data_IF_413753486754
#
_entry.id   IF_413753486754
#
_cell.length_a   1.000
_cell.length_b   1.000
_cell.length_c   1.000
_cell.angle_alpha   90.00
_cell.angle_beta   90.00
_cell.angle_gamma   90.00
#
_symmetry.space_group_name_H-M   'P 1'
#
loop_
_entity.id
_entity.type
_entity.pdbx_description
1 polymer ?
#
# COMPACT_ATOMS: atom_id res chain seq x y z
N UNK A 1 86.19 -54.51 8.77
CA UNK A 1 85.41 -55.66 8.65
C UNK A 1 84.18 -54.49 8.24
N UNK A 2 83.23 -54.50 6.73
CA UNK A 2 82.54 -53.67 6.47
C UNK A 2 81.29 -53.80 7.09
N UNK A 3 80.06 -52.95 7.67
CA UNK A 3 78.83 -53.28 8.15
C UNK A 3 78.24 -53.13 6.23
N UNK A 4 77.23 -54.16 5.89
CA UNK A 4 76.86 -53.75 5.02
C UNK A 4 75.39 -52.90 5.15
N UNK A 5 74.97 -52.28 4.65
CA UNK A 5 73.79 -51.27 5.02
C UNK A 5 72.74 -52.25 4.01
N UNK A 6 72.22 -52.95 4.38
CA UNK A 6 71.09 -53.22 2.93
C UNK A 6 70.08 -52.22 2.80
N UNK A 7 70.21 -51.62 1.61
CA UNK A 7 69.19 -50.73 1.16
C UNK A 7 68.12 -51.61 0.41
N UNK A 8 66.91 -51.54 0.40
CA UNK A 8 65.69 -51.90 0.03
C UNK A 8 65.24 -51.50 -0.71
N UNK A 9 64.37 -51.81 -2.03
CA UNK A 9 63.47 -50.70 -2.95
C UNK A 9 62.29 -51.80 -2.84
N UNK A 10 61.19 -51.39 -3.30
CA UNK A 10 59.88 -52.05 -3.71
C UNK A 10 59.57 -51.46 -5.15
N UNK A 11 59.30 -51.87 -6.25
CA UNK A 11 58.50 -51.52 -7.32
C UNK A 11 57.49 -52.29 -7.58
N UNK A 12 56.43 -51.31 -8.05
CA UNK A 12 55.00 -51.89 -8.07
C UNK A 12 54.26 -51.40 -9.46
N UNK A 13 54.47 -51.66 -10.36
CA UNK A 13 53.43 -51.95 -11.78
C UNK A 13 52.21 -52.23 -11.67
N UNK A 14 51.10 -51.29 -12.09
CA UNK A 14 49.69 -51.22 -11.81
C UNK A 14 49.09 -50.67 -12.98
N UNK A 15 48.20 -50.74 -13.75
CA UNK A 15 47.78 -50.22 -14.49
C UNK A 15 46.49 -49.18 -14.21
N UNK A 16 46.55 -47.80 -15.13
CA UNK A 16 46.20 -46.81 -14.97
C UNK A 16 44.43 -47.10 -15.32
N UNK A 17 43.23 -47.03 -14.48
CA UNK A 17 41.69 -46.73 -14.83
C UNK A 17 41.57 -45.55 -15.74
N UNK A 18 42.35 -44.76 -15.77
CA UNK A 18 41.84 -43.45 -16.66
C UNK A 18 42.46 -43.62 -18.03
N UNK A 19 43.68 -44.35 -18.34
CA UNK A 19 43.93 -44.40 -19.61
C UNK A 19 44.68 -45.67 -20.22
N UNK A 20 43.84 -46.75 -19.23
CA UNK A 20 44.38 -47.99 -19.58
C UNK A 20 46.08 -48.37 -20.02
N UNK A 21 46.90 -47.28 -19.29
CA UNK A 21 48.49 -47.59 -19.07
C UNK A 21 49.18 -48.15 -18.35
N UNK A 22 50.38 -48.83 -18.23
CA UNK A 22 50.72 -49.42 -16.93
C UNK A 22 52.04 -48.25 -16.75
N UNK A 23 51.87 -48.17 -15.16
CA UNK A 23 52.50 -47.11 -14.43
C UNK A 23 53.29 -47.74 -13.50
N UNK A 24 54.97 -48.05 -13.29
CA UNK A 24 56.29 -48.34 -12.38
C UNK A 24 56.16 -47.38 -11.10
N UNK A 25 55.32 -47.15 -9.86
CA UNK A 25 55.91 -46.72 -8.56
C UNK A 25 56.85 -47.43 -8.09
N UNK A 26 57.86 -46.56 -7.71
CA UNK A 26 59.59 -47.18 -7.24
C UNK A 26 59.51 -46.37 -5.48
N UNK A 27 59.55 -47.10 -4.81
CA UNK A 27 59.95 -46.36 -3.38
C UNK A 27 61.39 -47.44 -3.12
N UNK A 28 62.15 -46.78 -2.44
CA UNK A 28 63.30 -47.33 -1.17
C UNK A 28 62.95 -46.91 -0.06
N UNK A 29 64.36 -47.72 0.83
CA UNK A 29 64.01 -47.82 2.44
C UNK A 29 64.39 -45.96 2.96
N UNK A 30 64.81 -45.06 2.26
CA UNK A 30 64.70 -43.82 2.26
C UNK A 30 63.76 -42.80 1.70
N UNK A 31 63.97 -41.89 1.30
CA UNK A 31 62.88 -40.53 0.20
C UNK A 31 62.94 -40.88 -0.94
N UNK A 32 63.38 -41.78 -1.59
CA UNK A 32 63.41 -41.90 -2.85
C UNK A 32 61.77 -42.60 -3.26
N UNK A 33 61.33 -41.72 -4.01
CA UNK A 33 59.66 -42.09 -4.22
C UNK A 33 59.63 -41.21 -5.29
N UNK A 34 59.22 -41.85 -6.59
CA UNK A 34 58.98 -41.65 -8.02
C UNK A 34 58.20 -42.47 -8.75
N UNK A 35 57.28 -42.05 -10.24
CA UNK A 35 56.21 -42.89 -11.00
C UNK A 35 56.90 -42.93 -12.31
N UNK A 36 56.96 -43.97 -12.84
CA UNK A 36 57.83 -43.44 -14.25
C UNK A 36 56.34 -44.34 -15.26
N UNK A 37 56.65 -44.25 -16.20
CA UNK A 37 55.94 -44.63 -17.62
C UNK A 37 57.07 -45.72 -18.23
N UNK A 38 56.98 -47.09 -18.27
CA UNK A 38 57.75 -48.37 -18.39
C UNK A 38 57.85 -47.99 -19.77
N UNK A 39 56.92 -47.45 -20.71
CA UNK A 39 57.50 -47.67 -22.38
C UNK A 39 58.00 -46.33 -23.02
N UNK A 40 57.78 -45.10 -21.91
CA UNK A 40 58.13 -43.79 -22.27
C UNK A 40 59.53 -43.51 -21.86
N UNK A 41 60.14 -44.38 -20.43
CA UNK A 41 61.10 -44.69 -19.84
C UNK A 41 61.49 -43.48 -18.96
N UNK A 42 59.63 -42.14 -18.82
CA UNK A 42 60.11 -41.35 -18.22
C UNK A 42 59.45 -41.33 -16.81
N UNK A 43 59.59 -41.01 -16.26
CA UNK A 43 59.14 -40.12 -14.85
C UNK A 43 58.37 -38.97 -14.72
N UNK A 44 56.68 -39.64 -14.47
CA UNK A 44 56.12 -38.80 -14.55
C UNK A 44 55.48 -37.76 -13.10
N UNK A 45 55.58 -38.25 -12.37
CA UNK A 45 55.84 -37.97 -10.37
C UNK A 45 56.56 -38.13 -10.04
N UNK A 46 57.19 -37.14 -8.87
CA UNK A 46 58.50 -37.12 -7.89
C UNK A 46 58.15 -36.72 -6.96
N UNK A 47 58.60 -37.22 -5.67
CA UNK A 47 58.27 -36.85 -4.21
C UNK A 47 56.42 -37.63 -4.14
N UNK A 48 56.66 -37.55 -2.53
CA UNK A 48 55.58 -38.21 -1.93
C UNK A 48 53.95 -37.77 -2.37
N UNK A 49 54.17 -36.53 -2.35
CA UNK A 49 52.42 -35.46 -2.51
C UNK A 49 51.87 -35.87 -3.84
N UNK A 50 53.00 -35.46 -5.03
CA UNK A 50 52.69 -35.33 -6.22
C UNK A 50 52.46 -37.06 -6.77
N UNK A 51 53.57 -37.99 -6.10
CA UNK A 51 52.67 -39.50 -6.54
C UNK A 51 51.36 -40.09 -6.14
N UNK A 52 51.33 -39.49 -4.56
CA UNK A 52 49.60 -39.77 -4.03
C UNK A 52 49.15 -38.70 -5.09
N UNK A 53 48.87 -37.98 -5.53
CA UNK A 53 48.22 -37.19 -6.71
C UNK A 53 48.05 -37.94 -7.75
N UNK A 54 49.32 -38.31 -8.62
CA UNK A 54 48.81 -39.15 -9.23
C UNK A 54 48.05 -40.52 -9.05
N UNK A 55 48.50 -41.30 -8.23
CA UNK A 55 47.73 -42.12 -8.02
C UNK A 55 46.17 -42.49 -7.29
N UNK A 56 45.80 -40.90 -6.55
CA UNK A 56 44.52 -40.94 -6.45
C UNK A 56 43.69 -40.47 -8.07
N UNK A 57 44.34 -40.14 -9.05
CA UNK A 57 43.86 -40.01 -10.19
C UNK A 57 44.31 -41.02 -11.14
N UNK A 58 45.02 -42.05 -10.99
CA UNK A 58 45.21 -42.84 -11.98
C UNK A 58 44.42 -43.96 -11.80
N UNK A 59 43.93 -44.05 -10.28
CA UNK A 59 43.02 -45.33 -9.39
C UNK A 59 41.41 -44.86 -9.79
N UNK A 60 41.16 -43.53 -9.82
CA UNK A 60 39.59 -42.78 -10.10
C UNK A 60 39.24 -42.67 -8.53
N UNK A 61 40.39 -42.77 -7.44
CA UNK A 61 39.69 -42.42 -6.36
C UNK A 61 39.82 -40.91 -6.20
N UNK A 62 39.20 -39.62 -5.14
CA UNK A 62 39.12 -38.71 -4.63
C UNK A 62 40.53 -38.35 -4.23
N UNK A 63 41.21 -36.84 -4.26
CA UNK A 63 42.06 -36.65 -3.63
C UNK A 63 41.76 -36.33 -2.27
N UNK A 64 43.03 -37.06 -1.29
CA UNK A 64 42.73 -36.90 -0.08
C UNK A 64 42.34 -38.32 0.46
N UNK A 65 41.87 -39.09 -0.24
CA UNK A 65 41.35 -40.71 0.27
C UNK A 65 42.53 -41.24 0.94
N UNK A 66 42.11 -41.87 1.52
CA UNK A 66 43.15 -42.47 2.78
C UNK A 66 43.82 -43.88 2.35
N UNK A 67 44.49 -44.16 1.24
CA UNK A 67 44.84 -45.02 0.24
C UNK A 67 45.49 -46.24 1.00
N UNK A 68 46.17 -46.20 2.73
CA UNK A 68 46.58 -47.01 3.31
C UNK A 68 45.87 -48.07 3.99
N UNK A 69 44.77 -47.44 4.42
CA UNK A 69 43.14 -47.86 4.83
C UNK A 69 42.76 -48.13 3.98
N UNK A 70 42.60 -47.71 2.42
CA UNK A 70 41.75 -48.76 1.56
C UNK A 70 42.82 -49.71 1.22
N UNK A 71 43.86 -49.71 1.19
CA UNK A 71 44.60 -50.87 0.24
C UNK A 71 44.19 -51.99 1.84
N UNK A 72 44.15 -51.86 3.23
CA UNK A 72 44.78 -52.50 3.98
C UNK A 72 43.30 -53.39 4.04
N UNK A 73 42.11 -52.73 3.89
CA UNK A 73 40.98 -52.86 4.35
C UNK A 73 40.03 -53.84 2.98
N UNK A 74 40.44 -53.48 2.08
CA UNK A 74 39.85 -54.03 0.72
C UNK A 74 40.81 -54.66 -0.14
N UNK A 75 42.09 -54.13 -0.19
CA UNK A 75 42.95 -54.95 -1.45
C UNK A 75 44.09 -55.91 -0.96
N UNK A 76 44.82 -55.36 -0.27
CA UNK A 76 46.29 -56.34 -0.01
C UNK A 76 45.66 -56.92 1.63
N UNK A 77 44.75 -57.47 2.03
CA UNK A 77 44.11 -57.93 3.36
C UNK A 77 45.41 -58.66 3.63
N UNK A 78 46.11 -58.35 5.35
CA UNK A 78 46.92 -59.42 5.56
C UNK A 78 46.63 -60.81 5.85
N UNK A 79 47.22 -61.96 5.64
CA UNK A 79 47.05 -63.14 5.67
C UNK A 79 46.81 -63.52 7.21
N UNK A 80 45.38 -63.74 7.50
CA UNK A 80 44.81 -64.19 8.84
C UNK A 80 43.85 -63.03 9.44
N UNK A 81 43.91 -62.06 8.51
CA UNK A 81 42.88 -60.40 8.74
C UNK A 81 41.74 -60.68 8.57
N UNK A 82 41.50 -61.49 7.14
CA UNK A 82 39.87 -61.26 6.40
C UNK A 82 38.83 -61.20 6.97
N UNK A 83 38.94 -62.30 8.05
CA UNK A 83 37.76 -62.18 9.22
C UNK A 83 38.05 -61.34 10.53
N UNK A 84 39.23 -60.48 10.49
CA UNK A 84 38.82 -59.51 11.73
C UNK A 84 38.33 -58.48 11.68
N UNK A 85 37.72 -57.78 10.63
CA UNK A 85 36.87 -56.64 10.21
C UNK A 85 35.37 -57.24 10.86
N UNK A 86 34.95 -58.42 10.49
CA UNK A 86 33.86 -58.92 10.45
C UNK A 86 33.79 -59.83 12.06
N UNK A 87 34.93 -59.53 12.91
CA UNK A 87 34.93 -60.09 14.26
C UNK A 87 35.43 -58.65 14.75
N UNK A 88 35.21 -57.41 14.43
CA UNK A 88 35.32 -56.23 14.89
C UNK A 88 33.79 -55.57 15.45
N UNK A 89 33.61 -54.77 16.25
CA UNK A 89 32.25 -54.49 17.20
C UNK A 89 31.86 -53.52 15.89
N UNK A 90 30.26 -53.62 16.51
CA UNK A 90 29.02 -53.37 15.15
C UNK A 90 29.58 -51.80 14.68
N UNK A 91 30.06 -51.15 15.78
CA UNK A 91 29.87 -49.45 15.61
C UNK A 91 31.31 -49.13 14.86
N UNK A 92 32.88 -49.90 15.06
CA UNK A 92 34.05 -50.12 14.20
C UNK A 92 33.64 -50.12 12.43
N UNK A 93 32.88 -52.17 12.88
CA UNK A 93 32.66 -52.19 11.18
C UNK A 93 31.82 -51.61 10.66
N UNK A 94 30.94 -51.18 11.21
CA UNK A 94 29.78 -49.52 10.29
C UNK A 94 30.86 -48.66 9.80
N UNK A 95 31.40 -47.92 10.59
CA UNK A 95 32.62 -46.66 10.04
C UNK A 95 33.49 -47.50 9.15
N UNK A 96 34.16 -48.40 8.80
CA UNK A 96 35.07 -49.29 7.83
C UNK A 96 33.78 -49.24 6.72
N UNK A 97 32.69 -49.97 6.96
CA UNK A 97 32.13 -50.37 5.66
C UNK A 97 31.52 -48.74 5.07
N UNK A 98 30.74 -47.88 6.09
CA UNK A 98 30.37 -46.51 5.27
C UNK A 98 31.97 -45.99 4.45
N UNK A 99 32.91 -46.07 4.84
CA UNK A 99 33.76 -45.29 4.49
C UNK A 99 34.21 -46.31 2.76
N UNK A 100 34.20 -47.41 3.21
CA UNK A 100 34.43 -48.35 1.67
C UNK A 100 33.20 -47.95 0.87
N UNK A 101 32.11 -47.54 1.35
CA UNK A 101 31.17 -47.70 0.64
C UNK A 101 30.24 -46.07 0.31
N UNK A 102 31.15 -44.96 0.51
CA UNK A 102 31.07 -43.81 0.74
C UNK A 102 29.65 -43.27 0.66
N UNK A 103 29.34 -43.53 2.31
CA UNK A 103 27.91 -43.71 2.90
C UNK A 103 28.03 -42.14 3.04
N UNK A 104 28.82 -41.44 3.79
CA UNK A 104 28.72 -40.21 4.51
C UNK A 104 28.65 -39.34 3.07
N UNK A 105 29.26 -39.26 1.78
CA UNK A 105 28.82 -38.19 1.04
C UNK A 105 27.27 -38.12 0.43
N UNK A 106 26.67 -39.29 0.26
CA UNK A 106 25.24 -39.34 0.31
C UNK A 106 24.83 -38.42 1.54
N UNK A 107 24.62 -39.11 2.58
CA UNK A 107 24.23 -38.35 3.82
C UNK A 107 24.47 -37.02 3.61
N UNK A 108 25.55 -36.02 3.58
CA UNK A 108 25.59 -34.94 3.41
C UNK A 108 25.19 -34.29 2.15
N UNK A 109 24.91 -34.96 0.77
CA UNK A 109 24.19 -34.68 -0.47
C UNK A 109 22.44 -34.74 0.07
N UNK A 110 21.98 -35.74 1.02
CA UNK A 110 20.64 -35.50 1.20
C UNK A 110 20.15 -34.67 2.54
N UNK A 111 21.67 -34.05 2.81
CA UNK A 111 20.88 -33.00 4.10
C UNK A 111 20.92 -31.80 3.86
N UNK A 112 21.58 -31.42 2.79
CA UNK A 112 21.64 -30.22 2.40
C UNK A 112 20.36 -30.26 0.69
N UNK A 113 20.13 -31.00 0.43
CA UNK A 113 19.21 -31.12 -0.29
C UNK A 113 17.95 -30.76 0.48
N UNK A 114 17.69 -31.54 1.57
CA UNK A 114 16.78 -31.00 2.24
C UNK A 114 16.62 -29.63 3.13
N UNK A 115 17.98 -29.39 3.36
CA UNK A 115 17.81 -27.39 3.38
C UNK A 115 17.51 -26.80 2.13
N UNK A 116 17.54 -27.28 1.29
CA UNK A 116 17.32 -26.53 -0.03
C UNK A 116 15.87 -26.45 -0.41
N UNK A 117 15.08 -28.09 -0.02
CA UNK A 117 13.93 -28.32 0.13
C UNK A 117 12.89 -27.57 0.73
N UNK A 118 13.74 -26.96 1.80
CA UNK A 118 13.10 -26.05 3.34
C UNK A 118 12.71 -24.85 2.93
N UNK A 119 13.95 -24.08 2.16
CA UNK A 119 14.19 -23.24 1.84
C UNK A 119 12.80 -22.70 0.74
N UNK A 120 13.13 -23.74 -0.17
CA UNK A 120 12.16 -23.47 -1.18
C UNK A 120 10.84 -23.73 -1.05
N UNK A 121 10.06 -24.31 0.01
CA UNK A 121 8.98 -24.16 0.82
C UNK A 121 8.69 -23.13 1.87
N UNK A 122 9.67 -22.70 2.13
CA UNK A 122 9.23 -21.05 3.08
C UNK A 122 9.21 -19.90 1.78
N UNK A 123 9.83 -19.85 0.60
CA UNK A 123 9.87 -18.75 -0.52
C UNK A 123 8.49 -18.78 -1.01
N UNK A 124 7.69 -20.27 -1.08
CA UNK A 124 6.99 -20.55 -1.85
C UNK A 124 5.12 -20.32 -0.45
N UNK A 125 5.70 -20.39 0.85
CA UNK A 125 4.77 -19.82 1.31
C UNK A 125 4.92 -18.76 0.94
N UNK A 126 5.74 -17.97 1.18
CA UNK A 126 5.69 -16.29 1.84
C UNK A 126 5.57 -15.56 0.44
N UNK A 127 5.24 -15.88 -0.87
CA UNK A 127 5.05 -15.38 -2.17
C UNK A 127 3.63 -14.90 -2.03
N UNK A 128 2.70 -15.82 -2.01
CA UNK A 128 1.22 -15.53 -1.46
C UNK A 128 1.00 -15.30 -0.30
N UNK A 129 1.74 -14.64 1.01
CA UNK A 129 1.65 -13.51 1.79
C UNK A 129 2.16 -11.83 0.90
N UNK A 130 2.70 -11.99 0.15
CA UNK A 130 2.85 -10.51 -0.52
C UNK A 130 1.73 -10.19 -1.26
N UNK A 131 1.02 -11.60 -2.19
CA UNK A 131 0.30 -11.33 -3.27
C UNK A 131 -0.88 -10.53 -2.57
N UNK A 132 -1.39 -11.50 -1.51
CA UNK A 132 -3.30 -11.14 -1.09
C UNK A 132 -3.21 -9.89 -0.49
N UNK A 133 -2.35 -9.16 -0.02
CA UNK A 133 -2.67 -7.72 0.97
C UNK A 133 -2.50 -6.66 -0.51
N UNK A 134 -1.69 -6.94 -1.27
CA UNK A 134 -1.29 -6.02 -2.67
C UNK A 134 -2.60 -6.08 -3.20
N UNK A 135 -3.21 -7.65 -3.77
CA UNK A 135 -4.66 -7.69 -4.96
C UNK A 135 -5.69 -7.05 -3.73
N UNK A 136 -5.70 -6.83 -1.87
CA UNK A 136 -6.92 -6.33 -1.70
C UNK A 136 -6.69 -4.53 -1.75
N UNK A 137 -5.13 -4.17 -1.61
CA UNK A 137 -5.18 -2.92 -1.88
C UNK A 137 -5.60 -2.35 -3.30
N UNK A 138 -4.97 -3.26 -4.60
CA UNK A 138 -5.70 -3.00 -5.56
C UNK A 138 -6.95 -3.04 -5.72
N UNK A 139 -7.87 -3.90 -5.28
CA UNK A 139 -9.58 -4.02 -5.23
C UNK A 139 -10.22 -2.85 -4.61
N UNK A 140 -9.64 -2.30 -3.63
CA UNK A 140 -10.07 -0.74 -2.59
C UNK A 140 -9.46 -0.01 -3.89
N UNK A 141 -8.32 0.16 -4.23
CA UNK A 141 -7.80 1.36 -5.10
C UNK A 141 -9.01 1.66 -6.26
N UNK A 142 -9.45 0.27 -6.90
CA UNK A 142 -10.84 0.48 -8.22
C UNK A 142 -11.93 0.58 -7.72
N UNK A 143 -12.65 0.29 -6.37
CA UNK A 143 -13.84 0.81 -5.97
C UNK A 143 -13.51 2.47 -5.59
N UNK A 144 -12.30 2.80 -5.00
CA UNK A 144 -12.19 4.41 -4.80
C UNK A 144 -12.40 5.24 -5.91
N UNK A 145 -11.35 4.70 -6.99
CA UNK A 145 -11.60 5.20 -8.20
C UNK A 145 -12.62 5.62 -8.67
N UNK A 146 -13.87 4.47 -8.94
CA UNK A 146 -15.02 4.62 -9.16
C UNK A 146 -15.70 5.44 -8.54
N UNK A 147 -15.58 5.80 -7.24
CA UNK A 147 -16.64 6.64 -6.06
C UNK A 147 -16.02 7.41 -6.82
N UNK A 148 -14.94 8.11 -6.49
CA UNK A 148 -14.34 9.65 -6.80
C UNK A 148 -14.76 10.19 -8.59
N UNK A 149 -14.76 9.10 -9.13
CA UNK A 149 -15.45 9.40 -10.64
C UNK A 149 -17.05 9.88 -10.48
N UNK A 150 -17.77 8.89 -10.11
CA UNK A 150 -18.77 9.39 -10.05
C UNK A 150 -19.33 10.94 -9.01
N UNK A 151 -18.46 10.64 -8.09
CA UNK A 151 -18.35 12.46 -6.88
C UNK A 151 -17.73 13.43 -7.98
N UNK A 152 -16.86 13.42 -8.71
CA UNK A 152 -16.39 14.38 -10.01
C UNK A 152 -17.68 14.37 -11.10
N UNK A 153 -18.06 13.73 -11.10
CA UNK A 153 -19.41 14.15 -12.33
C UNK A 153 -20.47 14.26 -11.82
N UNK A 154 -20.99 14.22 -10.18
CA UNK A 154 -21.91 14.51 -10.19
C UNK A 154 -21.60 15.85 -9.35
N UNK A 155 -20.48 16.60 -8.91
CA UNK A 155 -20.46 17.96 -8.58
C UNK A 155 -20.74 19.07 -9.56
N UNK A 156 -20.56 18.98 -10.56
CA UNK A 156 -21.11 19.95 -11.77
C UNK A 156 -22.36 20.50 -11.63
N UNK A 157 -23.16 19.50 -11.46
CA UNK A 157 -24.66 19.63 -10.94
C UNK A 157 -25.04 19.83 -9.64
N UNK A 158 -24.55 19.72 -8.93
CA UNK A 158 -24.47 20.32 -7.52
C UNK A 158 -23.87 21.67 -7.48
N UNK A 159 -23.17 22.11 -8.26
CA UNK A 159 -22.85 23.34 -7.63
C UNK A 159 -23.58 24.38 -9.23
N UNK A 160 -24.25 23.71 -9.79
CA UNK A 160 -25.07 24.56 -10.82
C UNK A 160 -26.61 24.68 -9.87
N UNK A 161 -27.14 23.78 -9.88
CA UNK A 161 -28.21 23.87 -8.39
C UNK A 161 -28.23 24.94 -6.99
N UNK A 162 -26.50 24.39 -6.73
CA UNK A 162 -26.25 25.75 -5.85
C UNK A 162 -26.53 27.13 -6.55
N UNK A 163 -26.34 27.53 -7.16
CA UNK A 163 -26.12 28.64 -8.35
C UNK A 163 -27.64 28.96 -8.68
N UNK A 164 -28.35 28.18 -8.55
CA UNK A 164 -29.85 28.57 -9.40
C UNK A 164 -30.35 29.01 -7.84
N UNK A 165 -30.16 27.95 -7.28
CA UNK A 165 -30.69 28.47 -5.56
C UNK A 165 -30.53 29.40 -5.22
N UNK A 166 -29.76 29.61 -5.22
CA UNK A 166 -28.62 31.32 -4.60
C UNK A 166 -28.73 32.40 -5.64
N UNK A 167 -29.51 32.27 -6.68
CA UNK A 167 -29.95 33.34 -7.95
C UNK A 167 -31.17 33.44 -7.50
N UNK A 168 -31.83 32.53 -7.12
CA UNK A 168 -33.49 32.63 -6.80
C UNK A 168 -33.83 33.17 -5.15
N UNK A 169 -32.53 32.93 -4.47
CA UNK A 169 -32.89 33.59 -2.79
C UNK A 169 -32.46 35.34 -3.43
N UNK A 170 -31.92 35.56 -3.70
CA UNK A 170 -31.40 36.88 -4.23
C UNK A 170 -32.30 37.56 -5.09
N UNK A 171 -33.17 36.90 -5.95
CA UNK A 171 -34.03 37.48 -6.58
C UNK A 171 -35.39 38.11 -5.53
N UNK A 172 -35.62 37.13 -4.92
CA UNK A 172 -36.82 36.99 -3.51
C UNK A 172 -36.56 38.15 -2.47
N UNK A 173 -35.24 37.89 -1.77
CA UNK A 173 -34.78 39.34 -1.55
C UNK A 173 -34.91 40.42 -1.58
N UNK A 174 -35.02 40.66 -2.86
CA UNK A 174 -35.22 42.05 -3.30
C UNK A 174 -36.87 42.29 -3.61
N UNK A 175 -37.24 41.23 -4.66
CA UNK A 175 -39.00 41.35 -4.37
C UNK A 175 -39.17 41.75 -2.67
N UNK A 176 -38.88 41.27 -1.90
CA UNK A 176 -39.34 41.12 -0.55
C UNK A 176 -38.72 42.59 -0.13
N UNK A 177 -38.17 43.18 -0.44
CA UNK A 177 -37.87 44.79 -0.07
C UNK A 177 -38.48 45.67 -0.85
N UNK A 178 -39.29 45.37 -2.31
CA UNK A 178 -39.77 46.48 -3.12
C UNK A 178 -41.09 46.04 -2.48
N UNK A 179 -41.46 45.05 -1.68
CA UNK A 179 -42.97 44.59 -0.88
C UNK A 179 -43.23 45.72 0.56
N UNK A 180 -42.04 45.13 1.24
CA UNK A 180 -41.85 46.14 2.41
C UNK A 180 -42.04 48.16 1.94
N UNK A 181 -41.14 48.52 0.73
CA UNK A 181 -41.55 49.91 0.27
C UNK A 181 -43.00 50.28 -0.24
N UNK A 182 -43.67 48.80 -0.66
CA UNK A 182 -44.80 49.14 -1.02
C UNK A 182 -45.74 49.37 -0.02
N UNK A 183 -45.73 48.75 1.21
CA UNK A 183 -46.11 48.66 2.41
C UNK A 183 -46.04 49.75 3.33
N UNK A 184 -44.99 50.38 3.33
CA UNK A 184 -44.75 51.65 4.12
C UNK A 184 -45.67 52.55 2.90
N UNK A 185 -45.25 53.06 1.97
CA UNK A 185 -46.00 53.72 1.24
C UNK A 185 -47.39 53.69 1.25
N UNK A 186 -48.16 52.59 1.46
CA UNK A 186 -49.49 52.71 1.82
C UNK A 186 -49.84 52.66 3.02
N UNK A 187 -48.93 52.72 3.99
CA UNK A 187 -48.91 52.87 5.77
C UNK A 187 -48.96 54.59 5.68
N UNK A 188 -48.45 55.12 5.03
CA UNK A 188 -48.43 56.25 4.86
C UNK A 188 -49.20 57.10 3.77
N UNK A 189 -49.99 56.39 2.99
CA UNK A 189 -51.43 57.16 2.39
C UNK A 189 -52.71 56.86 3.32
N UNK A 190 -52.39 55.90 3.79
CA UNK A 190 -53.47 55.85 4.52
C UNK A 190 -53.46 56.53 5.55
N UNK A 191 -52.70 57.55 6.26
CA UNK A 191 -52.63 57.78 7.42
C UNK A 191 -52.60 59.45 6.77
N UNK A 192 -52.30 60.05 5.26
CA UNK A 192 -52.56 61.00 4.85
C UNK A 192 -54.11 60.84 4.70
N UNK A 193 -55.07 59.90 3.75
CA UNK A 193 -56.05 59.95 3.91
C UNK A 193 -57.00 60.33 5.32
N UNK A 194 -56.68 59.60 6.29
CA UNK A 194 -57.16 59.79 7.63
C UNK A 194 -57.06 60.99 7.69
N UNK A 195 -56.07 61.72 7.60
CA UNK A 195 -55.64 63.05 8.08
C UNK A 195 -56.65 63.92 7.18
N UNK A 196 -56.75 64.10 6.45
CA UNK A 196 -57.69 64.65 4.92
C UNK A 196 -59.11 64.37 5.15
N UNK A 197 -59.49 63.08 5.38
CA UNK A 197 -61.01 62.95 5.59
C UNK A 197 -61.52 63.78 6.88
N UNK A 198 -60.59 63.28 8.00
CA UNK A 198 -61.07 64.03 9.07
C UNK A 198 -61.23 65.48 9.03
N UNK A 199 -60.62 66.18 8.17
CA UNK A 199 -60.12 67.97 7.87
C UNK A 199 -61.34 68.12 6.88
N UNK A 200 -61.59 67.50 5.96
CA UNK A 200 -63.17 67.50 5.45
C UNK A 200 -63.93 66.92 6.59
N UNK A 201 -63.86 66.47 7.48
CA UNK A 201 -65.31 66.27 8.38
C UNK A 201 -65.31 67.52 9.31
N UNK A 202 -64.71 67.81 8.92
CA UNK A 202 -64.28 69.36 9.95
C UNK A 202 -64.45 70.36 9.21
N UNK A 203 -64.50 70.67 7.88
CA UNK A 203 -64.22 71.94 7.36
C UNK A 203 -66.05 71.34 6.57
N UNK A 204 -66.76 70.64 6.76
CA UNK A 204 -68.13 69.66 6.54
C UNK A 204 -69.12 70.68 7.11
N UNK A 205 -68.54 70.38 8.79
CA UNK A 205 -68.96 70.95 9.96
C UNK A 205 -69.09 72.61 10.37
N UNK A 206 -67.97 72.81 9.70
CA UNK A 206 -68.23 74.64 10.37
C UNK A 206 -69.16 75.15 9.02
N UNK A 207 -68.82 74.59 7.75
CA UNK A 207 -70.01 74.86 6.42
C UNK A 207 -71.42 75.19 7.30
N UNK A 208 -72.09 73.83 7.57
CA UNK A 208 -73.48 73.63 8.02
C UNK A 208 -73.38 74.93 9.23
N UNK A 209 -72.16 74.86 10.07
CA UNK A 209 -72.71 76.09 11.16
C UNK A 209 -72.69 77.54 10.52
N UNK A 210 -71.86 77.43 9.46
CA UNK A 210 -71.87 79.04 8.68
C UNK A 210 -73.55 79.37 8.10
N UNK A 211 -73.89 78.26 7.21
CA UNK A 211 -75.21 78.33 6.60
C UNK A 211 -75.96 78.43 7.74
N UNK A 212 -76.64 77.81 9.10
CA UNK A 212 -76.98 77.72 9.78
C UNK A 212 -77.26 79.27 10.24
N UNK A 213 -75.93 79.99 10.76
CA UNK A 213 -75.75 81.36 11.11
C UNK A 213 -76.10 82.28 10.31
N UNK A 214 -75.84 82.33 8.83
CA UNK A 214 -76.52 82.63 7.57
C UNK A 214 -77.64 83.03 7.66
N UNK A 215 -78.11 81.77 7.56
CA UNK A 215 -79.78 81.82 7.88
C UNK A 215 -80.53 82.07 8.75
N UNK A 216 -79.84 82.04 10.39
CA UNK A 216 -80.21 82.90 11.15
C UNK A 216 -80.03 84.29 11.49
N UNK A 217 -78.87 84.76 10.45
CA UNK A 217 -79.22 86.20 10.34
C UNK A 217 -80.12 86.89 9.33
N UNK A 218 -80.44 86.34 8.64
CA UNK A 218 -81.27 86.38 7.67
C UNK A 218 -82.50 86.56 8.00
N UNK A 219 -83.10 85.85 8.07
CA UNK A 219 -84.19 85.38 9.47
C UNK A 219 -84.41 86.84 10.88
N UNK A 220 -83.16 87.14 11.34
CA UNK A 220 -83.15 87.86 12.29
C UNK A 220 -82.98 89.92 11.22
N UNK A 221 -82.76 89.80 10.07
CA UNK A 221 -82.96 91.14 9.63
C UNK A 221 -83.90 91.25 8.57
N UNK A 222 -84.93 90.35 8.32
CA UNK A 222 -86.21 90.03 7.87
C UNK A 222 -86.97 90.45 9.41
N UNK A 223 -86.93 90.12 10.41
CA UNK A 223 -87.79 90.47 11.70
C UNK A 223 -87.20 91.61 11.76
N UNK A 224 -85.90 92.67 12.12
CA UNK A 224 -85.56 93.96 12.21
C UNK A 224 -86.21 94.82 11.29
N UNK A 225 -86.21 94.50 9.80
CA UNK A 225 -86.55 95.07 8.86
C UNK A 225 -88.15 95.37 8.85
N UNK A 226 -88.77 94.07 9.09
CA UNK A 226 -90.56 93.79 10.14
C UNK A 226 -90.69 95.54 11.50
N UNK A 227 -89.56 95.36 12.18
CA UNK A 227 -89.69 96.00 13.08
C UNK A 227 -89.54 97.67 12.79
N UNK A 228 -89.08 98.10 12.21
CA UNK A 228 -88.68 99.02 11.31
C UNK A 228 -89.54 99.65 10.73
N UNK A 229 -89.91 98.76 9.68
CA UNK A 229 -91.49 99.40 8.92
C UNK A 229 -92.99 99.53 10.05
N UNK A 230 -92.70 98.57 11.43
CA UNK A 230 -93.68 99.38 12.02
C UNK A 230 -93.72 100.20 13.28
N UNK A 231 -91.96 100.57 13.02
CA UNK A 231 -91.60 101.53 13.94
C UNK A 231 -92.05 102.88 13.26
N UNK A 232 -91.52 102.84 12.04
CA UNK A 232 -91.65 104.48 10.67
C UNK A 232 -93.38 104.15 10.76
N UNK A 233 -94.59 103.57 10.68
CA UNK A 233 -95.69 103.78 11.17
C UNK A 233 -96.31 104.12 12.07
N UNK A 234 -95.71 103.72 13.24
CA UNK A 234 -95.98 104.56 14.70
C UNK A 234 -95.34 106.12 14.55
N UNK A 235 -94.15 106.49 14.34
CA UNK A 235 -93.96 107.52 14.34
C UNK A 235 -94.63 108.53 13.30
N UNK A 236 -95.17 107.81 11.94
CA UNK A 236 -96.19 108.44 11.07
C UNK A 236 -97.69 109.12 11.87
N UNK A 237 -98.18 108.04 12.74
CA UNK A 237 -99.05 108.25 13.36
C UNK A 237 -98.80 109.40 14.39
N UNK A 238 -97.68 109.32 15.19
CA UNK A 238 -97.40 110.32 16.69
C UNK A 238 -96.95 111.67 15.84
N UNK A 239 -97.25 112.02 14.45
CA UNK A 239 -96.73 113.01 14.06
C UNK A 239 -97.94 114.07 12.66
N UNK A 240 -98.71 113.36 12.95
CA UNK A 240 -100.48 113.47 12.34
C UNK A 240 -101.40 114.21 13.80
#
# INVERSE_FOLDING_TARGET
MFAAAKKGWVKVTFESGLDEREYTVYRDTGAGYYVTDPRLQTRIAEKKEEVFRFLWQHLGLEPGTDLRSLFRQAIGVPQGTFTAIFLEGATERKVAFDRLLKVEEYRQAAEKLRETSRYLDSQVTGVPEGIRPAEGELARSEIVATDNKAETENKPELAAEIETLTGRISRNCVRLSRLDERERSIVGLKTVFERSSSELERSQLVFRQLEQSVENAAAAAAKAAAAVRLADRHFEILAG
#
